data_IF_975012251561
#
_entry.id   IF_975012251561
#
_cell.length_a   1.000
_cell.length_b   1.000
_cell.length_c   1.000
_cell.angle_alpha   90.00
_cell.angle_beta   90.00
_cell.angle_gamma   90.00
#
_symmetry.space_group_name_H-M   'P 1'
#
loop_
_entity.id
_entity.type
_entity.pdbx_description
1 polymer ?
#
# COMPACT_ATOMS: atom_id res chain seq x y z
N UNK A 1 1.98 4.46 8.15
CA UNK A 1 1.76 6.20 8.86
C UNK A 1 2.92 6.69 9.50
N UNK A 2 4.15 5.97 9.08
CA UNK A 2 5.91 6.63 9.03
C UNK A 2 6.26 6.77 8.32
N UNK A 3 6.47 7.43 7.52
CA UNK A 3 7.61 7.67 6.27
C UNK A 3 9.38 7.87 6.71
N UNK A 4 9.86 7.36 5.80
CA UNK A 4 11.44 7.40 6.31
C UNK A 4 12.10 9.03 5.28
N UNK A 5 11.33 9.26 4.74
CA UNK A 5 11.63 11.03 3.85
C UNK A 5 10.75 12.19 4.77
N UNK A 6 11.08 13.27 4.64
CA UNK A 6 10.76 14.51 5.04
C UNK A 6 10.46 15.36 4.41
N UNK A 7 9.22 15.80 2.97
CA UNK A 7 8.49 15.93 2.30
C UNK A 7 8.01 17.28 2.75
N UNK A 8 8.55 18.26 2.59
CA UNK A 8 8.20 19.26 3.55
C UNK A 8 6.43 19.89 3.33
N UNK A 9 5.82 19.51 2.26
CA UNK A 9 4.64 19.63 2.07
C UNK A 9 3.73 18.54 2.46
N UNK A 10 4.14 17.30 3.10
CA UNK A 10 3.47 15.65 3.34
C UNK A 10 2.84 15.63 4.99
N UNK A 11 1.91 15.30 4.91
CA UNK A 11 1.10 15.15 6.26
C UNK A 11 1.52 13.79 6.79
N UNK A 12 2.22 13.07 6.02
CA UNK A 12 2.68 12.00 6.91
C UNK A 12 3.83 12.17 7.59
N UNK A 13 3.78 11.46 8.82
CA UNK A 13 4.89 11.38 9.90
C UNK A 13 6.30 11.09 9.37
N UNK A 14 7.56 11.77 9.18
CA UNK A 14 8.59 11.30 9.21
C UNK A 14 9.22 10.36 10.97
N UNK A 15 8.91 9.12 10.90
CA UNK A 15 9.91 8.47 11.72
C UNK A 15 10.40 6.58 11.05
N UNK A 16 11.44 6.11 11.82
CA UNK A 16 11.27 4.89 11.54
C UNK A 16 10.07 4.04 11.29
N UNK A 17 9.87 3.37 10.22
CA UNK A 17 8.91 2.82 9.96
C UNK A 17 8.62 1.36 10.84
N UNK A 18 7.39 0.77 11.75
CA UNK A 18 7.42 -0.32 11.62
C UNK A 18 7.74 -1.75 10.79
N UNK A 19 7.78 -2.93 11.59
CA UNK A 19 7.87 -3.98 10.28
C UNK A 19 7.06 -4.37 9.83
N UNK A 20 7.24 -4.70 8.36
CA UNK A 20 5.94 -5.18 7.61
C UNK A 20 4.95 -5.78 8.13
N UNK A 21 4.00 -5.63 7.71
CA UNK A 21 3.19 -6.47 8.05
C UNK A 21 2.56 -7.34 7.01
N UNK A 22 2.67 -8.86 7.20
CA UNK A 22 2.45 -9.87 5.79
C UNK A 22 0.95 -9.97 5.42
N UNK A 23 0.08 -10.05 6.29
CA UNK A 23 -1.36 -10.09 6.26
C UNK A 23 -1.77 -8.32 5.58
N UNK A 24 -1.47 -7.36 5.76
CA UNK A 24 -1.90 -6.08 4.79
C UNK A 24 -2.32 -6.22 3.36
N UNK A 25 -1.76 -6.76 2.67
CA UNK A 25 -2.30 -7.38 1.30
C UNK A 25 -3.89 -7.60 1.00
N UNK A 26 -3.78 -8.74 1.86
CA UNK A 26 -5.30 -9.40 2.32
C UNK A 26 -6.14 -8.43 2.64
N UNK A 27 -5.89 -7.39 4.22
CA UNK A 27 -6.96 -6.78 4.69
C UNK A 27 -7.62 -5.65 3.56
N UNK A 28 -6.71 -5.24 2.76
CA UNK A 28 -6.73 -4.23 1.90
C UNK A 28 -7.72 -4.74 1.17
N UNK A 29 -7.45 -5.99 0.47
CA UNK A 29 -8.72 -6.59 -0.27
C UNK A 29 -10.06 -6.74 0.12
N UNK A 30 -9.96 -7.42 0.93
CA UNK A 30 -11.28 -7.71 1.97
C UNK A 30 -11.96 -6.20 2.28
N UNK A 31 -11.25 -5.11 2.40
CA UNK A 31 -12.00 -3.88 2.55
C UNK A 31 -12.14 -3.16 1.05
N UNK A 32 -11.19 -3.79 0.11
CA UNK A 32 -11.98 -3.19 -1.36
C UNK A 32 -13.42 -3.72 -1.68
N UNK A 33 -13.33 -5.26 -1.29
CA UNK A 33 -14.48 -6.06 -1.25
C UNK A 33 -16.10 -5.03 0.05
N UNK A 34 -15.61 -5.38 0.64
CA UNK A 34 -16.87 -4.79 1.59
C UNK A 34 -17.44 -3.26 1.12
N UNK A 35 -16.33 -2.19 0.46
CA UNK A 35 -16.62 -1.08 0.28
C UNK A 35 -17.57 -0.92 -1.37
N UNK A 36 -16.87 -2.29 -1.75
CA UNK A 36 -17.92 -2.48 -3.37
C UNK A 36 -17.06 -1.77 -4.12
N UNK A 37 -16.13 -0.94 -4.40
CA UNK A 37 -15.00 -0.40 -5.30
C UNK A 37 -14.62 -0.44 -6.55
N UNK A 38 -15.34 0.13 -7.39
CA UNK A 38 -14.82 -0.20 -8.85
C UNK A 38 -13.35 0.18 -9.17
N UNK A 39 -13.30 0.95 -8.31
CA UNK A 39 -11.77 1.58 -8.62
C UNK A 39 -10.86 1.64 -7.13
N UNK A 40 -9.78 1.18 -6.95
CA UNK A 40 -8.74 1.58 -6.08
C UNK A 40 -7.66 2.11 -5.88
N UNK A 41 -7.20 3.16 -5.38
CA UNK A 41 -5.76 3.77 -5.89
C UNK A 41 -4.31 3.55 -4.54
N UNK A 42 -3.75 2.23 -4.40
CA UNK A 42 -2.64 1.96 -4.07
C UNK A 42 -1.77 3.17 -3.93
N UNK A 43 -1.46 3.08 -2.36
CA UNK A 43 -0.28 4.32 -2.26
C UNK A 43 0.21 3.34 -0.94
N UNK A 44 1.95 3.96 -1.08
CA UNK A 44 2.64 3.60 0.24
C UNK A 44 3.58 5.08 0.78
N UNK A 45 4.09 4.84 2.06
CA UNK A 45 5.01 5.81 2.45
C UNK A 45 6.27 5.16 2.06
N UNK A 46 7.23 6.38 1.73
CA UNK A 46 8.55 5.41 1.22
C UNK A 46 9.58 5.03 2.41
N UNK A 47 10.03 3.75 1.98
CA UNK A 47 10.57 2.60 3.03
C UNK A 47 11.80 2.33 2.51
N UNK A 48 12.95 3.23 2.60
CA UNK A 48 14.43 3.27 2.66
C UNK A 48 14.83 2.48 3.48
N UNK A 49 14.38 2.19 4.75
CA UNK A 49 14.51 0.86 5.57
C UNK A 49 14.56 -0.67 4.94
N UNK A 50 13.86 -0.68 3.67
CA UNK A 50 13.77 -2.30 3.09
C UNK A 50 14.58 -2.62 2.27
N UNK A 51 15.38 -3.68 1.60
CA UNK A 51 16.35 -3.90 0.42
C UNK A 51 15.73 -3.59 -0.82
N UNK A 52 14.20 -3.24 -1.08
CA UNK A 52 13.58 -3.27 -2.44
C UNK A 52 12.62 -1.95 -2.45
N UNK A 53 12.90 -1.33 -0.89
CA UNK A 53 11.84 -0.01 -1.24
C UNK A 53 10.21 -0.45 -0.53
N UNK A 54 10.19 -1.60 -0.15
CA UNK A 54 8.73 -2.12 0.08
C UNK A 54 7.95 -2.57 -1.87
N UNK A 55 8.44 -2.56 -2.72
CA UNK A 55 7.86 -3.24 -3.91
C UNK A 55 7.14 -4.26 -4.00
N UNK A 56 7.77 -5.47 -3.48
CA UNK A 56 7.24 -6.34 -3.05
C UNK A 56 5.20 -6.29 -2.80
N UNK A 57 5.85 -5.50 -1.72
CA UNK A 57 4.18 -5.24 -0.90
C UNK A 57 3.18 -4.49 -1.75
N UNK A 58 3.72 -3.67 -2.71
CA UNK A 58 2.52 -3.23 -3.76
C UNK A 58 2.46 -4.62 -4.50
N UNK A 59 3.12 -4.82 -5.06
CA UNK A 59 2.86 -6.49 -5.89
C UNK A 59 2.15 -7.53 -5.09
N UNK A 60 2.30 -7.69 -3.76
CA UNK A 60 1.37 -8.44 -3.00
C UNK A 60 0.09 -7.89 -3.09
N UNK A 61 -0.05 -6.66 -2.65
CA UNK A 61 -1.63 -6.28 -2.36
C UNK A 61 -2.18 -5.68 -3.61
N UNK A 62 -1.43 -5.68 -4.60
CA UNK A 62 -2.70 -5.74 -6.13
C UNK A 62 -2.83 -6.56 -6.87
N UNK A 63 -1.98 -8.18 -6.40
CA UNK A 63 -2.32 -9.54 -6.66
C UNK A 63 -3.54 -9.82 -5.73
N UNK A 64 -3.57 -9.70 -4.43
CA UNK A 64 -4.89 -9.59 -3.46
C UNK A 64 -5.83 -8.80 -3.99
N UNK A 65 -5.55 -7.75 -4.06
CA UNK A 65 -7.46 -6.85 -5.04
C UNK A 65 -7.45 -7.98 -5.65
N UNK A 66 -6.99 -8.16 -7.35
CA UNK A 66 -7.35 -8.68 -8.17
C UNK A 66 -7.95 -10.08 -7.88
N UNK A 67 -7.19 -10.87 -7.26
CA UNK A 67 -7.80 -12.12 -6.63
C UNK A 67 -8.96 -12.04 -6.27
N UNK A 68 -9.57 -11.30 -4.73
CA UNK A 68 -10.69 -10.81 -4.31
C UNK A 68 -11.86 -10.10 -5.56
N UNK A 69 -11.14 -8.81 -6.10
CA UNK A 69 -12.29 -8.10 -6.50
C UNK A 69 -11.34 -8.25 -8.23
N UNK A 70 -11.88 -9.41 -8.77
CA UNK A 70 -11.52 -9.10 -10.87
C UNK A 70 -12.46 -7.95 -11.25
N UNK A 71 -13.48 -7.46 -10.75
CA UNK A 71 -13.75 -6.20 -11.27
C UNK A 71 -13.25 -5.11 -10.74
N UNK A 72 -12.24 -5.19 -10.14
CA UNK A 72 -12.11 -3.71 -9.29
C UNK A 72 -10.67 -3.18 -10.29
N UNK A 73 -10.34 -1.89 -11.20
CA UNK A 73 -9.73 -1.46 -11.59
C UNK A 73 -8.93 -1.01 -9.98
N UNK A 74 -7.07 -1.42 -10.17
CA UNK A 74 -6.04 -1.08 -9.56
C UNK A 74 -5.01 -0.04 -10.25
N UNK A 75 -5.01 1.12 -9.40
CA UNK A 75 -4.21 2.60 -9.97
C UNK A 75 -2.82 2.30 -8.75
N UNK A 76 -1.60 2.37 -9.19
CA UNK A 76 -0.46 2.56 -8.49
C UNK A 76 -0.18 4.10 -7.87
N UNK A 77 -0.33 4.77 -6.87
CA UNK A 77 0.84 6.13 -6.21
C UNK A 77 1.68 5.74 -5.79
N UNK A 78 3.24 5.43 -6.53
CA UNK A 78 4.24 5.37 -5.78
C UNK A 78 4.90 6.47 -5.02
N UNK A 79 5.63 6.15 -3.83
CA UNK A 79 5.91 7.00 -3.13
C UNK A 79 7.62 7.58 -3.78
#
# INVERSE_FOLDING_TARGET
>A
ERCTRACGFCLVDTRRPEATDPGEPVRVAEAVAEMGLAHAVVTAVARDDLPDGGAAEFVATIRAIRAVNPGTAVEVLIP
#
